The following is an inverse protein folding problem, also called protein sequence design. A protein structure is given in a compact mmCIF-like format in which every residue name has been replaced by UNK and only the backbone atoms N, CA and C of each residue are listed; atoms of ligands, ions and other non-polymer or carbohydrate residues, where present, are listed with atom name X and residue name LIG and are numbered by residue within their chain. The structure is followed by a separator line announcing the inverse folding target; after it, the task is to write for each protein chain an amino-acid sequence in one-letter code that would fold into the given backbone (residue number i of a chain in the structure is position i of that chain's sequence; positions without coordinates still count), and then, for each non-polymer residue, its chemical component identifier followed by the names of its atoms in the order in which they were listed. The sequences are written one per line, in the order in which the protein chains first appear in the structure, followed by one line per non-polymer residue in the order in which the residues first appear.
data_IF_800937679047
#
_entry.id   IF_800937679047
#
_cell.length_a   1.000
_cell.length_b   1.000
_cell.length_c   1.000
_cell.angle_alpha   90.00
_cell.angle_beta   90.00
_cell.angle_gamma   90.00
#
_symmetry.space_group_name_H-M   'P 1'
#
loop_
_entity.id
_entity.type
_entity.pdbx_description
1 polymer ?
#
# COMPACT_ATOMS: atom_id res chain seq x y z
N UNK A 1 18.45 -4.01 -16.41
CA UNK A 1 18.16 -2.63 -15.37
C UNK A 1 16.99 -2.85 -14.40
N UNK A 2 16.73 -3.45 -13.21
CA UNK A 2 15.86 -4.03 -12.39
C UNK A 2 15.25 -2.52 -12.28
N UNK A 3 13.81 -1.86 -12.60
CA UNK A 3 12.94 -1.23 -12.39
C UNK A 3 12.43 -1.18 -10.93
N UNK A 4 13.12 -0.06 -9.87
CA UNK A 4 12.24 -0.74 -8.88
C UNK A 4 10.60 -0.37 -9.04
N UNK A 5 9.73 -1.03 -8.96
CA UNK A 5 8.50 -1.05 -8.75
C UNK A 5 8.10 -0.52 -7.82
N UNK A 6 7.35 0.73 -7.69
CA UNK A 6 6.97 1.71 -7.05
C UNK A 6 5.73 1.34 -5.79
N UNK A 7 5.24 -0.27 -6.32
CA UNK A 7 4.75 -0.65 -5.46
C UNK A 7 4.97 -1.27 -4.25
N UNK A 8 6.31 -1.77 -3.66
CA UNK A 8 6.73 -2.49 -2.44
C UNK A 8 6.96 -1.02 -1.42
N UNK A 9 6.68 0.54 -2.30
CA UNK A 9 7.29 1.31 -1.41
C UNK A 9 6.63 1.96 -0.45
N UNK A 10 5.00 1.71 -0.36
CA UNK A 10 4.49 1.78 0.34
C UNK A 10 3.84 0.70 1.20
N UNK A 11 4.13 -0.23 0.94
CA UNK A 11 3.40 -1.98 1.99
C UNK A 11 2.39 -2.15 1.00
N UNK A 12 1.96 -2.06 -0.42
CA UNK A 12 0.94 -2.76 -0.77
C UNK A 12 1.37 -3.96 -1.24
N UNK A 13 0.84 -5.11 -0.90
CA UNK A 13 0.90 -6.36 -1.54
C UNK A 13 0.16 -6.74 -2.32
N UNK A 14 0.96 -7.48 -3.73
CA UNK A 14 0.70 -7.53 -4.59
C UNK A 14 -0.94 -8.85 -4.95
N UNK A 15 -1.39 -8.23 -5.11
CA UNK A 15 -3.28 -9.34 -5.13
C UNK A 15 -2.94 -9.33 -6.76
N UNK A 16 -3.45 -10.43 -7.45
CA UNK A 16 -3.92 -10.68 -8.91
C UNK A 16 -4.83 -11.12 -8.82
N UNK A 17 -5.77 -10.03 -8.15
CA UNK A 17 -7.57 -10.36 -8.56
C UNK A 17 -7.94 -9.38 -9.27
N UNK A 18 -8.14 -10.09 -10.70
CA UNK A 18 -8.65 -8.72 -12.39
C UNK A 18 -10.41 -8.95 -11.48
N UNK A 19 -10.56 -7.84 -10.36
CA UNK A 19 -12.15 -7.63 -9.79
C UNK A 19 -12.66 -7.17 -11.50
N UNK A 20 -12.28 -6.18 -12.08
CA UNK A 20 -12.77 -5.37 -12.86
C UNK A 20 -13.39 -6.45 -14.03
N UNK A 21 -13.36 -8.06 -14.12
CA UNK A 21 -13.61 -8.34 -15.21
C UNK A 21 -14.98 -9.83 -14.52
N UNK A 22 -14.65 -9.72 -13.27
CA UNK A 22 -15.65 -10.78 -12.59
C UNK A 22 -17.23 -10.32 -12.50
N UNK A 23 -18.15 -10.86 -12.13
CA UNK A 23 -19.25 -10.40 -11.69
C UNK A 23 -19.72 -10.26 -10.34
N UNK A 24 -20.45 -9.37 -10.30
CA UNK A 24 -20.64 -8.62 -9.05
C UNK A 24 -21.02 -9.26 -7.73
N UNK A 25 -21.70 -10.11 -7.74
CA UNK A 25 -21.62 -11.61 -6.71
C UNK A 25 -21.18 -12.09 -6.32
N UNK A 26 -19.92 -12.41 -7.33
CA UNK A 26 -18.58 -13.32 -6.96
C UNK A 26 -17.60 -12.45 -6.05
N UNK A 27 -17.57 -10.86 -6.45
CA UNK A 27 -16.46 -9.71 -5.54
C UNK A 27 -17.28 -10.16 -4.66
N UNK A 28 -19.00 -9.62 -4.46
CA UNK A 28 -19.24 -9.57 -2.83
C UNK A 28 -18.71 -11.01 -1.99
N UNK A 29 -19.23 -12.11 -2.60
CA UNK A 29 -18.56 -13.36 -1.78
C UNK A 29 -17.43 -13.55 -1.55
N UNK A 30 -16.29 -13.07 -2.83
CA UNK A 30 -14.76 -12.73 -2.52
C UNK A 30 -13.95 -12.09 -1.31
N UNK A 31 -15.09 -11.05 -1.38
CA UNK A 31 -14.53 -10.23 0.13
C UNK A 31 -15.53 -10.34 1.03
N UNK A 32 -16.16 -11.10 1.01
CA UNK A 32 -17.15 -11.61 2.28
C UNK A 32 -18.14 -10.43 2.93
N UNK A 33 -18.55 -9.69 2.17
CA UNK A 33 -19.54 -8.43 2.14
C UNK A 33 -20.71 -8.80 1.49
N UNK A 34 -21.77 -7.86 2.77
CA UNK A 34 -23.23 -7.76 1.92
C UNK A 34 -23.34 -6.56 1.17
N UNK A 35 -24.15 -7.09 -0.08
CA UNK A 35 -24.16 -6.00 -0.86
C UNK A 35 -24.68 -5.23 -0.71
N UNK A 36 -25.91 -5.21 0.14
CA UNK A 36 -27.17 -4.19 0.67
C UNK A 36 -26.23 -3.30 1.42
N UNK A 37 -26.22 -3.74 2.73
CA UNK A 37 -26.32 -3.87 4.34
C UNK A 37 -24.36 -3.36 4.16
N UNK A 38 -23.44 -3.36 3.13
CA UNK A 38 -22.21 -3.44 3.57
C UNK A 38 -21.47 -4.55 4.73
N UNK A 39 -20.48 -3.63 5.18
CA UNK A 39 -19.83 -4.44 6.40
C UNK A 39 -20.57 -4.35 7.64
N UNK A 40 -20.46 -5.24 8.59
CA UNK A 40 -20.68 -4.48 10.34
C UNK A 40 -19.51 -3.92 10.77
N UNK A 41 -19.88 -3.46 11.95
CA UNK A 41 -19.05 -2.19 12.47
C UNK A 41 -17.55 -3.12 13.29
N UNK A 42 -18.12 -4.35 13.70
CA UNK A 42 -17.28 -5.47 14.50
C UNK A 42 -16.61 -5.69 13.19
N UNK A 43 -16.59 -6.13 11.86
CA UNK A 43 -16.09 -6.43 10.99
C UNK A 43 -15.14 -5.59 10.42
N UNK A 44 -15.70 -4.38 10.46
CA UNK A 44 -15.24 -2.97 9.80
C UNK A 44 -14.01 -2.63 11.18
N UNK A 45 -14.09 -3.03 12.49
CA UNK A 45 -12.95 -3.05 13.33
C UNK A 45 -11.76 -3.64 13.37
N UNK A 46 -12.33 -4.82 13.07
CA UNK A 46 -11.34 -6.72 12.85
C UNK A 46 -10.57 -6.23 11.68
N UNK A 47 -10.86 -5.47 10.59
CA UNK A 47 -10.62 -5.63 8.97
C UNK A 47 -9.01 -3.98 9.18
N UNK A 48 -9.83 -3.02 10.21
CA UNK A 48 -8.81 -1.76 10.24
C UNK A 48 -7.50 -2.46 11.16
N UNK A 49 -7.79 -3.02 12.14
CA UNK A 49 -6.91 -3.71 13.08
C UNK A 49 -5.74 -4.53 12.27
N UNK A 50 -6.56 -5.48 11.18
CA UNK A 50 -5.39 -6.55 10.89
C UNK A 50 -4.61 -5.72 9.52
N UNK A 51 -5.16 -4.70 8.69
CA UNK A 51 -5.02 -4.14 7.59
C UNK A 51 -4.36 -2.61 7.77
N UNK A 52 -4.41 -1.92 9.16
CA UNK A 52 -4.31 -0.36 9.23
C UNK A 52 -4.61 0.20 8.23
N UNK A 53 -4.47 1.79 8.78
CA UNK A 53 -5.55 2.29 7.60
C UNK A 53 -5.55 2.69 6.38
N UNK A 54 -6.88 2.92 5.58
CA UNK A 54 -6.26 3.08 4.60
C UNK A 54 -5.81 4.63 4.21
N UNK A 55 -4.69 4.90 4.86
CA UNK A 55 -3.35 5.57 4.30
C UNK A 55 -2.26 6.13 3.71
N UNK A 56 -1.21 6.27 3.17
CA UNK A 56 0.17 6.47 2.67
C UNK A 56 0.89 6.25 3.33
N UNK A 57 2.08 5.95 3.58
CA UNK A 57 2.95 5.92 4.86
C UNK A 57 4.34 6.41 4.29
N UNK A 58 3.90 8.01 4.75
CA UNK A 58 5.30 8.98 5.33
C UNK A 58 6.21 8.17 5.35
N UNK A 59 7.72 8.18 4.55
CA UNK A 59 8.81 7.82 4.95
C UNK A 59 9.41 9.14 5.44
N UNK A 60 9.37 9.32 6.30
CA UNK A 60 10.41 10.47 7.01
C UNK A 60 11.45 9.88 6.66
N UNK A 61 12.48 10.38 6.07
CA UNK A 61 13.54 10.58 6.12
C UNK A 61 14.77 11.46 7.30
N UNK A 62 15.21 11.39 8.22
CA UNK A 62 15.91 12.25 9.05
C UNK A 62 16.78 13.14 8.79
N UNK A 63 17.32 14.56 8.89
CA UNK A 63 17.69 15.68 8.16
C UNK A 63 18.98 14.99 8.18
N UNK A 64 19.79 14.27 9.15
CA UNK A 64 20.80 13.94 9.27
C UNK A 64 21.29 13.00 8.41
N UNK A 65 20.49 12.01 8.16
CA UNK A 65 20.61 10.92 7.00
C UNK A 65 19.84 11.61 5.76
N UNK A 66 19.61 12.43 5.40
CA UNK A 66 19.48 12.99 4.08
C UNK A 66 20.76 14.21 3.96
N UNK A 67 21.44 15.02 5.10
CA UNK A 67 22.89 15.27 5.26
C UNK A 67 23.99 14.80 4.81
N UNK A 68 23.99 13.62 5.53
CA UNK A 68 25.42 12.39 5.06
C UNK A 68 24.55 12.15 3.75
N UNK A 69 23.84 11.79 3.18
CA UNK A 69 23.78 11.56 1.71
C UNK A 69 24.31 12.40 0.82
N UNK A 70 24.34 13.50 0.53
CA UNK A 70 24.99 14.41 -0.28
C UNK A 70 26.53 14.23 -0.59
N UNK A 71 27.44 13.86 1.23
CA UNK A 71 28.40 13.12 0.63
C UNK A 71 28.65 11.71 -0.09
N UNK A 72 27.73 11.45 -0.18
CA UNK A 72 27.95 10.07 -1.60
C UNK A 72 27.78 10.26 -2.97
N UNK A 73 27.36 11.70 -3.38
CA UNK A 73 27.31 12.22 -4.50
C UNK A 73 28.71 12.59 -5.14
N UNK A 74 29.50 11.48 -6.20
CA UNK A 74 30.71 12.02 -6.59
C UNK A 74 30.52 13.68 -7.06
N UNK A 75 30.93 14.55 -6.14
CA UNK A 75 31.29 15.91 -6.58
C UNK A 75 33.01 15.90 -7.55
N UNK A 76 32.16 15.97 -8.90
CA UNK A 76 33.90 15.28 -9.75
C UNK A 76 34.41 17.47 -9.81
N UNK A 77 35.82 17.05 -9.11
CA UNK A 77 36.28 17.94 -8.90
C UNK A 77 37.17 18.38 -10.06
N UNK A 78 36.80 19.80 -11.19
CA UNK A 78 37.79 20.45 -12.14
C UNK A 78 39.01 20.91 -11.01
#
# INVERSE_FOLDING_TARGET
MKVKSTSDDYGAQSRNDNFYNIEFEKVAQDLGTNSELGLTEKEAGERLKKYGPNALIEKKQSNLIRFLKQFNNSIIYI
#
